data_IF_247452777611
#
_entry.id   IF_247452777611
#
_cell.length_a   1.000
_cell.length_b   1.000
_cell.length_c   1.000
_cell.angle_alpha   90.00
_cell.angle_beta   90.00
_cell.angle_gamma   90.00
#
_symmetry.space_group_name_H-M   'P 1'
#
loop_
_entity.id
_entity.type
_entity.pdbx_description
1 polymer ?
#
# COMPACT_ATOMS: atom_id res chain seq x y z
N UNK A 1 7.90 -23.33 2.64
CA UNK A 1 8.11 -21.93 2.05
C UNK A 1 7.56 -20.54 3.39
N UNK A 2 8.64 -19.82 3.53
CA UNK A 2 8.45 -19.10 4.37
C UNK A 2 7.72 -17.68 4.15
N UNK A 3 6.56 -18.01 5.32
CA UNK A 3 5.61 -16.71 5.41
C UNK A 3 6.12 -15.38 4.80
N UNK A 4 6.34 -14.75 3.97
CA UNK A 4 6.77 -13.07 3.87
C UNK A 4 5.50 -12.16 4.45
N UNK A 5 4.41 -12.56 4.49
CA UNK A 5 3.13 -11.34 4.79
C UNK A 5 3.02 -11.85 6.54
N UNK A 6 2.80 -10.76 7.38
CA UNK A 6 2.57 -10.82 7.97
C UNK A 6 1.36 -11.41 9.00
N UNK A 7 1.28 -11.68 9.94
CA UNK A 7 0.04 -12.50 10.51
C UNK A 7 -1.48 -11.83 10.09
N UNK A 8 -1.95 -13.23 10.08
CA UNK A 8 -3.64 -12.41 9.47
C UNK A 8 -3.94 -11.85 8.39
N UNK A 9 -2.85 -11.19 7.72
CA UNK A 9 -2.45 -10.47 6.48
C UNK A 9 -3.46 -11.17 5.28
N UNK A 10 -2.90 -12.64 4.66
CA UNK A 10 -3.27 -13.13 3.65
C UNK A 10 -5.13 -13.35 4.45
N UNK A 11 -5.18 -13.99 5.34
CA UNK A 11 -6.85 -13.95 5.56
C UNK A 11 -7.49 -12.92 5.63
N UNK A 12 -7.30 -11.71 5.97
CA UNK A 12 -8.36 -10.11 6.28
C UNK A 12 -8.18 -10.15 4.66
N UNK A 13 -7.69 -9.83 3.59
CA UNK A 13 -7.71 -10.28 2.57
C UNK A 13 -8.60 -11.05 1.41
N UNK A 14 -8.40 -12.11 2.06
CA UNK A 14 -9.45 -13.18 1.26
C UNK A 14 -10.67 -12.83 1.72
N UNK A 15 -10.72 -12.73 3.31
CA UNK A 15 -12.16 -12.33 3.65
C UNK A 15 -12.99 -10.72 2.81
N UNK A 16 -12.26 -9.90 2.80
CA UNK A 16 -12.35 -8.79 2.36
C UNK A 16 -13.17 -9.04 0.82
N UNK A 17 -11.99 -10.02 0.06
CA UNK A 17 -12.73 -10.47 -1.29
C UNK A 17 -13.99 -11.51 -1.46
N UNK A 18 -13.91 -12.01 -0.38
CA UNK A 18 -15.25 -12.79 -0.42
C UNK A 18 -16.65 -12.63 -0.13
N UNK A 19 -15.86 -10.98 0.81
CA UNK A 19 -17.38 -10.26 0.88
C UNK A 19 -17.96 -8.91 -0.13
N UNK A 20 -16.57 -8.84 -1.19
CA UNK A 20 -16.90 -7.81 -2.15
C UNK A 20 -17.54 -9.04 -3.60
N UNK A 21 -16.64 -10.16 -3.48
CA UNK A 21 -17.97 -11.03 -4.37
C UNK A 21 -19.11 -11.25 -4.17
N UNK A 22 -19.48 -11.52 -2.75
CA UNK A 22 -20.81 -11.74 -1.61
C UNK A 22 -21.71 -10.53 -2.44
N UNK A 23 -21.42 -9.45 -2.41
CA UNK A 23 -21.76 -7.93 -2.68
C UNK A 23 -21.84 -7.48 -4.19
N UNK A 24 -21.90 -8.24 -5.03
CA UNK A 24 -21.34 -8.66 -6.48
C UNK A 24 -20.49 -7.72 -7.31
N UNK A 25 -18.97 -8.03 -6.94
CA UNK A 25 -18.25 -6.77 -7.48
C UNK A 25 -17.31 -8.27 -8.28
N UNK A 26 -16.70 -7.50 -9.30
CA UNK A 26 -15.93 -8.29 -10.06
C UNK A 26 -14.77 -8.85 -8.78
N UNK A 27 -14.45 -9.98 -9.61
CA UNK A 27 -13.48 -11.13 -9.15
C UNK A 27 -11.57 -10.43 -9.74
N UNK A 28 -11.35 -9.76 -8.72
CA UNK A 28 -10.42 -9.26 -8.41
C UNK A 28 -8.90 -10.14 -8.10
N UNK A 29 -7.72 -9.81 -8.09
CA UNK A 29 -6.77 -10.28 -7.97
C UNK A 29 -6.41 -9.85 -6.26
N UNK A 30 -5.86 -10.71 -5.17
CA UNK A 30 -5.73 -10.52 -3.84
C UNK A 30 -5.22 -9.18 -3.22
N UNK A 31 -4.22 -8.93 -4.51
CA UNK A 31 -3.21 -7.58 -3.83
C UNK A 31 -4.48 -6.02 -4.17
N UNK A 32 -5.51 -6.25 -5.05
CA UNK A 32 -6.51 -5.23 -4.90
C UNK A 32 -7.23 -4.88 -3.75
N UNK A 33 -7.71 -6.10 -2.92
CA UNK A 33 -7.57 -6.06 -1.51
C UNK A 33 -6.71 -5.34 -0.20
N UNK A 34 -5.59 -5.01 -0.53
CA UNK A 34 -4.70 -4.34 0.22
C UNK A 34 -5.03 -2.64 0.43
N UNK A 35 -4.18 -2.18 0.76
CA UNK A 35 -3.65 -0.77 1.15
C UNK A 35 -2.56 -0.66 1.75
N UNK A 36 -2.23 0.78 1.75
CA UNK A 36 -0.73 1.44 2.17
C UNK A 36 -0.71 1.30 3.30
N UNK A 37 -1.15 0.88 4.54
CA UNK A 37 -1.16 -0.01 5.69
C UNK A 37 -1.07 -1.34 5.67
N UNK A 38 -0.98 -2.09 4.70
CA UNK A 38 -0.81 -3.08 4.08
C UNK A 38 0.22 -3.39 4.00
N UNK A 39 1.08 -2.94 2.64
CA UNK A 39 1.74 -2.10 1.95
C UNK A 39 3.44 -1.66 3.54
N UNK A 40 2.90 -1.41 4.23
CA UNK A 40 3.99 -0.60 4.94
C UNK A 40 4.32 -2.06 5.84
N UNK A 41 3.44 -2.75 6.35
CA UNK A 41 3.75 -3.79 7.14
C UNK A 41 4.66 -4.78 6.57
N UNK A 42 3.97 -4.83 5.16
CA UNK A 42 5.01 -5.36 4.06
C UNK A 42 6.72 -5.38 4.16
N UNK A 43 6.31 -4.29 3.74
CA UNK A 43 7.91 -3.08 3.56
C UNK A 43 8.91 -2.88 4.52
N UNK A 44 8.17 -3.26 5.52
CA UNK A 44 8.86 -3.12 7.09
C UNK A 44 9.26 -3.88 7.87
N UNK A 45 8.58 -4.74 7.50
CA UNK A 45 8.91 -7.20 7.86
C UNK A 45 11.01 -6.76 7.88
N UNK A 46 11.23 -7.46 9.07
CA UNK A 46 12.49 -6.69 9.25
C UNK A 46 13.45 -8.01 7.61
N UNK A 47 12.98 -8.87 7.24
CA UNK A 47 13.31 -10.31 6.66
C UNK A 47 13.21 -9.45 5.00
N UNK A 48 11.99 -9.49 4.72
CA UNK A 48 12.01 -8.78 3.86
C UNK A 48 12.33 -6.74 3.30
N UNK A 49 12.69 -6.33 4.21
CA UNK A 49 12.84 -4.82 4.23
C UNK A 49 14.56 -5.57 4.18
N UNK A 50 15.49 -6.46 4.41
CA UNK A 50 16.82 -6.37 4.24
C UNK A 50 16.95 -7.43 3.35
N UNK A 51 16.16 -8.22 2.81
CA UNK A 51 16.16 -9.15 1.31
C UNK A 51 16.11 -8.31 -0.19
N UNK A 52 14.92 -7.44 0.07
CA UNK A 52 14.36 -7.08 -1.01
C UNK A 52 14.16 -5.43 -1.02
N UNK A 53 13.61 -4.56 -0.25
CA UNK A 53 13.21 -3.39 -0.19
C UNK A 53 14.16 -2.49 0.12
N UNK A 54 15.14 -3.05 1.16
CA UNK A 54 16.38 -1.97 1.67
C UNK A 54 17.40 -1.41 0.32
N UNK A 55 17.52 -2.48 -1.19
CA UNK A 55 18.07 -1.59 -1.94
C UNK A 55 17.17 -0.60 -2.99
N UNK A 56 16.40 -1.32 -2.68
CA UNK A 56 15.31 -0.48 -3.76
C UNK A 56 14.81 1.52 -2.95
N UNK A 57 14.58 1.28 -1.75
CA UNK A 57 14.47 2.68 -1.42
C UNK A 57 15.30 3.17 -0.63
N UNK A 58 16.66 2.43 -0.23
CA UNK A 58 17.66 2.69 0.51
C UNK A 58 16.93 3.16 2.21
N UNK A 59 16.17 3.89 2.35
CA UNK A 59 15.96 4.31 3.89
C UNK A 59 14.53 3.68 4.40
N UNK A 60 14.85 3.37 5.43
CA UNK A 60 12.73 2.67 5.66
C UNK A 60 11.99 4.08 5.88
N UNK A 61 12.48 4.67 6.63
CA UNK A 61 11.37 6.09 7.33
C UNK A 61 11.31 6.69 5.68
N UNK A 62 11.65 6.69 4.74
CA UNK A 62 11.40 7.58 3.32
C UNK A 62 10.22 7.21 2.92
N UNK A 63 10.27 5.60 2.95
CA UNK A 63 9.18 4.87 2.05
C UNK A 63 7.74 4.57 2.91
N UNK A 64 8.04 4.60 4.65
CA UNK A 64 6.93 4.53 5.85
C UNK A 64 6.17 5.88 5.52
N UNK A 65 6.91 7.01 5.77
CA UNK A 65 6.30 8.37 5.38
C UNK A 65 5.26 8.89 4.14
N UNK A 66 5.76 8.25 3.05
CA UNK A 66 5.12 8.59 1.73
C UNK A 66 4.28 7.48 1.66
N UNK A 67 4.21 6.59 2.50
CA UNK A 67 2.64 5.49 2.46
C UNK A 67 1.82 6.23 3.55
N UNK A 68 2.28 6.69 4.34
CA UNK A 68 1.44 6.79 5.53
C UNK A 68 0.88 8.23 5.17
N UNK A 69 1.29 9.55 4.43
CA UNK A 69 0.62 11.05 3.62
C UNK A 69 -0.29 10.37 2.38
N UNK A 70 -0.03 9.31 1.84
CA UNK A 70 -0.70 9.27 0.62
C UNK A 70 -1.95 7.92 1.10
N UNK A 71 -1.85 7.95 2.30
CA UNK A 71 -2.68 7.06 3.03
C UNK A 71 -4.41 7.88 2.68
N UNK A 72 -4.43 9.04 3.59
CA UNK A 72 -5.51 9.94 3.84
C UNK A 72 -6.19 9.92 2.38
N UNK A 73 -5.25 10.29 1.52
CA UNK A 73 -5.72 10.63 -0.35
C UNK A 73 -6.38 9.50 -0.91
N UNK A 74 -6.11 7.89 -0.29
CA UNK A 74 -6.35 6.99 -1.11
C UNK A 74 -8.04 6.73 -0.48
N UNK A 75 -7.75 6.86 0.38
CA UNK A 75 -9.34 7.07 1.34
C UNK A 75 -10.23 7.97 0.51
N UNK A 76 -10.06 9.14 0.92
CA UNK A 76 -10.59 9.90 -0.25
C UNK A 76 -11.20 9.80 -1.34
N UNK A 77 -10.40 9.12 -2.42
CA UNK A 77 -10.55 8.81 -3.57
C UNK A 77 -11.72 7.23 -3.68
N UNK A 78 -11.64 6.54 -2.70
CA UNK A 78 -12.26 5.11 -2.33
C UNK A 78 -13.48 5.50 -1.89
N UNK A 79 -14.03 6.84 -1.16
CA UNK A 79 -15.48 6.99 -0.63
C UNK A 79 -15.72 8.67 -1.47
N UNK A 80 -15.47 8.50 -2.41
CA UNK A 80 -15.71 9.88 -3.26
C UNK A 80 -16.07 11.07 -2.56
N UNK A 81 -14.60 11.41 -1.65
CA UNK A 81 -14.90 12.26 -0.64
C UNK A 81 -13.70 13.37 -1.68
N UNK A 82 -14.14 15.00 -1.16
CA UNK A 82 -13.58 16.20 -1.83
C UNK A 82 -11.63 15.76 -1.33
N UNK A 83 -11.57 16.20 -2.67
CA UNK A 83 -9.87 16.32 -2.79
C UNK A 83 -9.46 17.37 -3.41
N UNK A 84 -9.08 18.20 -1.96
CA UNK A 84 -8.14 19.43 -2.36
C UNK A 84 -6.85 19.82 -3.18
N UNK A 85 -6.82 21.36 -3.43
CA UNK A 85 -5.41 21.33 -4.37
C UNK A 85 -3.86 20.84 -3.28
N UNK A 86 -4.14 21.11 -2.26
CA UNK A 86 -3.36 20.51 -1.17
C UNK A 86 -2.66 18.41 -1.37
N UNK A 87 -4.16 18.17 -1.66
CA UNK A 87 -4.04 16.23 -1.72
C UNK A 87 -3.64 16.17 -2.95
N UNK A 88 -3.87 17.12 -4.02
CA UNK A 88 -3.33 16.85 -5.11
C UNK A 88 -1.62 16.87 -5.47
N UNK A 89 -1.34 18.26 -4.72
CA UNK A 89 0.25 18.22 -4.49
C UNK A 89 0.97 17.31 -4.22
N UNK A 90 0.41 17.08 -2.45
CA UNK A 90 0.80 15.77 -2.02
C UNK A 90 0.90 14.42 -2.62
N UNK A 91 0.11 14.19 -3.15
CA UNK A 91 0.01 13.09 -4.00
C UNK A 91 0.97 13.55 -5.00
N UNK A 92 1.06 13.66 -5.65
CA UNK A 92 2.32 14.57 -7.61
C UNK A 92 3.74 14.88 -6.60
N UNK A 93 3.77 14.99 -5.18
CA UNK A 93 5.32 14.92 -4.03
C UNK A 93 5.38 13.59 -4.18
N UNK A 94 4.56 12.78 -3.48
CA UNK A 94 4.90 11.68 -2.92
C UNK A 94 4.90 10.19 -3.68
N UNK A 95 4.17 10.36 -4.75
CA UNK A 95 3.94 9.63 -5.80
C UNK A 95 5.47 9.63 -6.70
N UNK A 96 5.85 10.89 -7.54
CA UNK A 96 7.02 10.90 -7.30
C UNK A 96 8.12 10.59 -6.84
N UNK A 97 8.13 10.75 -5.68
CA UNK A 97 8.99 10.39 -4.28
C UNK A 97 9.32 9.06 -4.46
N UNK A 98 8.32 8.25 -4.36
CA UNK A 98 8.48 6.89 -4.27
C UNK A 98 8.99 5.92 -5.86
N UNK A 99 8.00 6.72 -6.96
CA UNK A 99 8.41 5.91 -8.14
C UNK A 99 9.77 6.13 -9.17
N UNK A 100 10.25 7.37 -8.07
CA UNK A 100 11.81 7.63 -8.57
C UNK A 100 13.06 6.72 -8.12
N UNK A 101 12.36 6.17 -6.72
CA UNK A 101 13.09 4.71 -6.05
C UNK A 101 12.43 3.19 -7.00
N UNK A 102 12.00 3.18 -7.63
CA UNK A 102 11.35 2.26 -8.32
C UNK A 102 11.77 2.04 -9.64
N UNK A 103 11.80 3.21 -10.09
CA UNK A 103 12.42 3.23 -11.49
C UNK A 103 14.24 2.75 -11.65
N UNK A 104 14.79 2.14 -11.42
CA UNK A 104 16.26 1.83 -11.71
C UNK A 104 16.12 1.80 -13.13
#
# INVERSE_FOLDING_TARGET
MKRQLPSNMLDSWVTKKEKARADGADDLPLIEYADFTDYKLIIERKDNWTQVFKPIFGRQEDIRESLQRLFPVRIATMHARFLTLDDDLLLRTETNRVLKRMRL
#
